data_IF_398366208199
#
_entry.id   IF_398366208199
#
_cell.length_a   1.000
_cell.length_b   1.000
_cell.length_c   1.000
_cell.angle_alpha   90.00
_cell.angle_beta   90.00
_cell.angle_gamma   90.00
#
_symmetry.space_group_name_H-M   'P 1'
#
loop_
_entity.id
_entity.type
_entity.pdbx_description
1 polymer ?
#
# COMPACT_ATOMS: atom_id res chain seq x y z
N UNK A 1 -9.06 -11.59 9.99
CA UNK A 1 -8.58 -11.64 8.34
C UNK A 1 -9.10 -11.82 7.45
N UNK A 2 -9.20 -11.59 6.57
CA UNK A 2 -10.21 -11.23 5.05
C UNK A 2 -9.43 -11.67 3.95
N UNK A 3 -9.18 -12.74 3.19
CA UNK A 3 -8.28 -12.88 1.94
C UNK A 3 -9.55 -13.23 1.17
N UNK A 4 -9.61 -12.96 -0.13
CA UNK A 4 -9.89 -13.38 -1.21
C UNK A 4 -9.06 -13.60 -2.88
N UNK A 5 -9.48 -14.39 -3.85
CA UNK A 5 -8.86 -15.00 -4.76
C UNK A 5 -9.74 -14.89 -5.77
N UNK A 6 -9.39 -13.83 -6.76
CA UNK A 6 -9.45 -13.25 -7.99
C UNK A 6 -9.23 -14.14 -8.65
N UNK A 7 -9.63 -14.72 -9.77
CA UNK A 7 -9.27 -15.42 -11.07
C UNK A 7 -8.95 -14.08 -11.89
N UNK A 8 -7.57 -13.72 -12.43
CA UNK A 8 -7.49 -12.99 -13.32
C UNK A 8 -7.16 -13.42 -14.78
N UNK A 9 -7.88 -12.84 -15.76
CA UNK A 9 -8.11 -12.84 -16.56
C UNK A 9 -7.94 -12.25 -18.01
N UNK A 10 -7.74 -11.70 -19.38
CA UNK A 10 -7.06 -10.42 -20.10
C UNK A 10 -8.90 -9.57 -19.70
N UNK A 11 -9.66 -10.04 -20.06
CA UNK A 11 -11.04 -9.48 -19.80
C UNK A 11 -11.61 -8.24 -18.31
N UNK A 12 -10.86 -8.98 -17.63
CA UNK A 12 -11.15 -8.56 -16.48
C UNK A 12 -9.96 -7.75 -15.32
N UNK A 13 -9.06 -8.23 -16.02
CA UNK A 13 -8.30 -7.02 -15.09
C UNK A 13 -7.87 -5.77 -14.76
N UNK A 14 -8.48 -4.99 -15.48
CA UNK A 14 -8.63 -3.81 -15.18
C UNK A 14 -9.82 -3.26 -13.92
N UNK A 15 -11.41 -4.33 -14.27
CA UNK A 15 -11.96 -4.74 -13.63
C UNK A 15 -12.10 -4.93 -12.53
N UNK A 16 -10.91 -5.94 -11.84
CA UNK A 16 -10.71 -6.25 -11.02
C UNK A 16 -9.33 -5.46 -10.00
N UNK A 17 -9.00 -4.48 -11.37
CA UNK A 17 -8.19 -3.22 -10.28
C UNK A 17 -8.49 -2.22 -9.96
N UNK A 18 -9.90 -1.88 -10.78
CA UNK A 18 -10.58 -1.20 -10.00
C UNK A 18 -11.30 -1.49 -8.67
N UNK A 19 -11.82 -2.66 -8.90
CA UNK A 19 -12.15 -3.12 -7.39
C UNK A 19 -11.66 -3.15 -6.28
N UNK A 20 -10.42 -3.27 -6.25
CA UNK A 20 -9.15 -2.80 -5.35
C UNK A 20 -9.17 -1.45 -4.88
N UNK A 21 -9.38 -1.19 -5.58
CA UNK A 21 -9.38 0.28 -5.09
C UNK A 21 -10.49 0.52 -4.29
N UNK A 22 -12.10 0.18 -4.59
CA UNK A 22 -13.13 0.32 -4.03
C UNK A 22 -13.30 -0.47 -3.01
N UNK A 23 -12.00 -1.26 -2.92
CA UNK A 23 -12.06 -2.31 -1.43
C UNK A 23 -11.34 -1.48 -0.50
N UNK A 24 -10.46 -0.64 -1.27
CA UNK A 24 -9.17 0.19 -0.47
C UNK A 24 -10.40 1.26 0.50
N UNK A 25 -11.08 1.83 -0.38
CA UNK A 25 -12.20 3.01 0.56
C UNK A 25 -12.73 2.31 1.61
N UNK A 26 -13.45 0.69 1.40
CA UNK A 26 -14.07 0.15 2.53
C UNK A 26 -13.43 -0.24 3.86
N UNK A 27 -12.35 -0.48 3.67
CA UNK A 27 -11.26 -0.71 4.39
C UNK A 27 -11.08 0.52 4.74
N UNK A 28 -10.70 1.66 4.88
CA UNK A 28 -10.47 2.76 4.77
C UNK A 28 -11.26 3.30 6.03
N UNK A 29 -12.69 3.10 5.24
CA UNK A 29 -14.11 3.84 6.17
C UNK A 29 -14.33 2.77 7.29
N UNK A 30 -13.91 1.25 7.02
CA UNK A 30 -13.95 0.62 8.43
C UNK A 30 -12.59 0.42 9.63
N UNK A 31 -12.11 1.39 9.37
CA UNK A 31 -10.63 1.81 9.97
C UNK A 31 -9.57 0.64 10.48
N UNK A 32 -9.99 -0.24 9.33
CA UNK A 32 -9.20 -1.56 8.54
C UNK A 32 -7.59 -1.18 7.98
N UNK A 33 -7.14 -2.22 7.92
CA UNK A 33 -5.40 -2.21 7.90
C UNK A 33 -5.08 -3.05 6.92
N UNK A 34 -4.44 -2.76 5.77
CA UNK A 34 -3.42 -4.07 4.97
C UNK A 34 -2.41 -4.59 5.12
N UNK A 35 -2.31 -5.71 4.38
CA UNK A 35 -0.63 -6.12 4.47
C UNK A 35 -0.14 -6.35 3.51
N UNK A 36 0.62 -5.77 3.08
CA UNK A 36 1.83 -5.28 2.45
C UNK A 36 2.31 -6.55 1.97
N UNK A 37 2.32 -7.73 2.82
CA UNK A 37 3.16 -9.09 1.47
C UNK A 37 1.94 -9.87 0.75
N UNK A 38 0.47 -8.82 0.91
CA UNK A 38 -0.43 -9.69 -0.16
C UNK A 38 -0.70 -8.29 -1.07
N UNK A 39 0.32 -7.26 -0.93
CA UNK A 39 0.00 -6.20 -1.48
C UNK A 39 0.45 -6.23 -3.14
N UNK A 40 -0.45 -5.47 -4.14
CA UNK A 40 0.45 -5.64 -5.62
C UNK A 40 -0.34 -4.06 -5.90
N UNK A 41 -1.37 -3.42 -5.36
CA UNK A 41 -2.03 -2.44 -6.05
C UNK A 41 -2.59 -1.13 -5.07
N UNK A 42 -2.01 -1.03 -4.23
CA UNK A 42 -2.45 0.47 -3.01
C UNK A 42 -2.02 1.25 -3.44
N UNK A 43 -2.20 1.88 -3.04
CA UNK A 43 -2.04 3.92 -3.63
C UNK A 43 -1.18 5.08 -2.39
N UNK A 44 -0.08 5.47 -2.89
CA UNK A 44 0.45 5.92 -1.48
C UNK A 44 -0.71 6.80 -0.74
N UNK A 45 -1.71 7.56 -1.52
CA UNK A 45 -2.77 7.85 -0.41
C UNK A 45 -3.06 7.37 0.29
N UNK A 46 -3.51 5.91 -0.18
CA UNK A 46 -4.46 5.22 0.64
C UNK A 46 -3.30 4.28 1.94
N UNK A 47 -2.26 4.17 1.86
CA UNK A 47 -1.14 4.38 2.81
C UNK A 47 -0.92 5.08 3.96
N UNK A 48 -1.14 6.72 3.38
CA UNK A 48 -1.06 7.70 4.33
C UNK A 48 -2.20 7.39 5.04
N UNK A 49 -2.97 6.87 4.61
CA UNK A 49 -4.74 7.24 5.26
C UNK A 49 -4.52 6.09 6.36
N UNK A 50 -4.13 5.15 6.08
CA UNK A 50 -4.64 4.18 7.03
C UNK A 50 -3.51 3.51 8.26
N UNK A 51 -2.03 4.35 8.01
CA UNK A 51 -0.80 4.24 8.90
C UNK A 51 -1.02 5.70 9.75
N UNK A 52 -1.32 7.00 8.84
CA UNK A 52 -0.97 7.70 9.71
C UNK A 52 0.29 8.77 9.52
N UNK A 53 -0.11 10.13 9.62
CA UNK A 53 0.93 11.08 9.42
C UNK A 53 2.45 10.71 10.35
N UNK A 54 2.18 10.37 11.80
CA UNK A 54 3.15 10.24 12.45
C UNK A 54 4.04 8.86 12.29
N UNK A 55 3.18 8.05 11.87
CA UNK A 55 3.66 6.61 12.03
C UNK A 55 4.42 6.35 10.46
N UNK A 56 4.06 6.74 9.55
CA UNK A 56 5.37 7.12 8.26
C UNK A 56 6.24 8.08 8.98
N UNK A 57 6.37 8.89 9.15
CA UNK A 57 7.41 10.13 9.99
C UNK A 57 8.29 9.27 10.54
N UNK A 58 7.61 8.46 11.74
CA UNK A 58 8.84 7.48 12.32
C UNK A 58 9.25 6.96 11.83
N UNK A 59 8.82 5.90 10.59
CA UNK A 59 9.53 4.79 9.70
C UNK A 59 10.33 5.18 8.87
N UNK A 60 10.37 6.87 7.91
CA UNK A 60 10.81 7.59 7.39
C UNK A 60 12.30 7.48 8.13
N UNK A 61 11.89 8.10 8.97
CA UNK A 61 13.06 8.49 10.12
C UNK A 61 14.15 7.26 10.52
N UNK A 62 13.92 6.36 10.75
CA UNK A 62 14.26 4.91 10.76
C UNK A 62 14.92 4.42 9.56
N UNK A 63 14.30 4.38 8.20
CA UNK A 63 14.86 4.23 7.12
C UNK A 63 16.08 5.17 6.92
N UNK A 64 16.13 6.51 7.42
CA UNK A 64 17.12 7.70 6.67
C UNK A 64 18.41 7.21 7.77
N UNK A 65 18.19 6.59 9.15
CA UNK A 65 19.10 6.46 9.82
C UNK A 65 19.90 5.61 10.00
N UNK A 66 19.52 4.20 9.00
CA UNK A 66 20.11 2.74 8.87
C UNK A 66 19.94 2.46 7.22
N UNK A 67 19.36 3.35 6.49
CA UNK A 67 19.91 3.18 4.77
C UNK A 67 20.34 4.40 4.58
N UNK A 68 21.02 5.91 4.48
CA UNK A 68 20.54 6.59 4.35
C UNK A 68 21.64 7.44 2.68
N UNK A 69 21.52 6.19 2.29
CA UNK A 69 21.77 6.54 0.98
C UNK A 69 20.87 5.56 0.10
N UNK A 70 20.01 5.59 0.68
CA UNK A 70 18.16 4.96 0.42
C UNK A 70 18.80 3.70 -0.36
N UNK A 71 19.84 2.56 -0.43
CA UNK A 71 19.39 1.46 -1.13
C UNK A 71 18.90 0.13 -1.43
N UNK A 72 18.28 0.72 0.45
CA UNK A 72 17.17 -1.02 0.61
C UNK A 72 16.18 -0.13 -0.06
N UNK A 73 15.25 -0.45 -1.14
CA UNK A 73 14.72 0.01 -1.84
C UNK A 73 13.55 -1.50 -2.94
N UNK A 74 12.68 -1.43 -2.87
CA UNK A 74 11.34 -2.45 -3.74
C UNK A 74 10.68 -1.39 -4.52
N UNK A 75 10.14 -2.45 -5.61
CA UNK A 75 9.02 -1.56 -6.19
C UNK A 75 7.64 -1.23 -4.83
N UNK A 76 7.48 -1.95 -3.57
CA UNK A 76 6.79 -1.25 -2.96
C UNK A 76 6.61 0.08 -2.01
N UNK A 77 8.40 0.11 -2.21
CA UNK A 77 8.97 0.79 -1.50
C UNK A 77 8.45 2.52 -2.42
N UNK A 78 9.16 2.37 -3.35
CA UNK A 78 8.74 3.23 -4.61
C UNK A 78 7.56 3.76 -4.80
N UNK A 79 6.57 2.76 -5.01
CA UNK A 79 5.39 2.89 -5.17
C UNK A 79 4.48 3.79 -4.21
N UNK A 80 4.31 3.48 -2.51
CA UNK A 80 4.10 3.83 -1.76
C UNK A 80 4.69 4.67 -0.67
N UNK A 81 5.97 4.91 -0.67
CA UNK A 81 7.07 5.69 0.56
C UNK A 81 7.53 6.98 -0.63
N UNK A 82 7.73 6.94 -1.83
CA UNK A 82 8.55 7.81 -2.21
C UNK A 82 7.89 9.15 -2.69
N UNK A 83 6.60 8.98 -2.92
CA UNK A 83 5.79 10.12 -3.01
C UNK A 83 5.24 10.81 -2.44
N UNK A 84 5.72 10.53 -1.09
CA UNK A 84 4.92 11.18 0.24
C UNK A 84 5.26 12.47 0.77
#
# INVERSE_FOLDING_TARGET
SLAMDFRITERNRERVAQLTRELDEIVLLANGRFYFAKDSTLRPQVTRAYLGKETITKFLKLKQQYDPENRLQTNLWRRLFTTL
#
